data_IF_656800339591
#
_entry.id   IF_656800339591
#
_cell.length_a   1.000
_cell.length_b   1.000
_cell.length_c   1.000
_cell.angle_alpha   90.00
_cell.angle_beta   90.00
_cell.angle_gamma   90.00
#
_symmetry.space_group_name_H-M   'P 1'
#
loop_
_entity.id
_entity.type
_entity.pdbx_description
1 polymer ?
#
# COMPACT_ATOMS: atom_id res chain seq x y z
N UNK A 1 -1.42 23.43 14.23
CA UNK A 1 -0.86 22.13 13.95
C UNK A 1 0.13 21.66 15.62
N UNK A 2 -0.18 21.12 16.23
CA UNK A 2 1.16 20.67 17.13
C UNK A 2 2.17 19.98 16.03
N UNK A 3 3.84 20.18 16.70
CA UNK A 3 4.94 19.99 16.43
C UNK A 3 4.57 18.33 15.70
N UNK A 4 5.25 18.10 14.45
CA UNK A 4 5.58 16.49 14.34
C UNK A 4 6.43 15.46 15.48
N UNK A 5 5.87 14.94 15.78
CA UNK A 5 6.41 13.23 16.66
C UNK A 5 6.92 12.72 16.07
N UNK A 6 8.53 12.45 16.39
CA UNK A 6 9.17 10.91 15.75
C UNK A 6 9.71 10.59 16.94
N UNK A 7 8.81 9.02 17.29
CA UNK A 7 10.46 8.17 18.19
C UNK A 7 10.97 7.12 17.11
N UNK A 8 12.33 7.30 17.69
CA UNK A 8 13.30 6.76 17.03
C UNK A 8 12.95 5.09 18.05
N UNK A 9 13.25 3.95 17.73
CA UNK A 9 13.27 2.81 18.12
C UNK A 9 12.30 1.86 17.73
N UNK A 10 12.52 0.60 18.35
CA UNK A 10 11.25 -0.68 18.34
C UNK A 10 9.49 0.56 18.40
N UNK A 11 8.60 -0.16 17.55
CA UNK A 11 7.46 0.22 17.79
C UNK A 11 6.75 -0.39 18.80
N UNK A 12 6.90 -1.45 19.16
CA UNK A 12 6.19 -2.09 20.19
C UNK A 12 6.52 -0.99 21.48
N UNK A 13 7.86 -0.93 21.65
CA UNK A 13 8.41 -0.15 23.06
C UNK A 13 7.83 1.13 22.85
N UNK A 14 7.65 1.89 21.80
CA UNK A 14 7.39 2.95 21.72
C UNK A 14 5.80 3.49 21.95
N UNK A 15 5.18 2.31 21.01
CA UNK A 15 3.68 2.41 21.41
C UNK A 15 3.24 1.92 22.89
N UNK A 16 3.82 1.59 23.58
CA UNK A 16 3.78 1.10 25.01
C UNK A 16 3.68 2.26 26.39
N UNK A 17 4.26 3.25 25.32
CA UNK A 17 4.94 4.75 26.64
C UNK A 17 3.38 5.97 26.15
N UNK A 18 3.06 5.46 24.83
CA UNK A 18 2.03 6.34 24.21
C UNK A 18 0.81 5.89 25.51
N UNK A 19 -0.13 7.55 25.67
CA UNK A 19 -1.49 6.99 26.37
C UNK A 19 -2.57 6.43 25.63
N UNK A 20 -3.52 5.71 26.75
CA UNK A 20 -4.72 5.52 25.92
C UNK A 20 -5.48 6.21 25.16
N UNK A 21 -6.21 6.06 24.45
CA UNK A 21 -7.16 6.83 23.41
C UNK A 21 -6.37 8.35 23.06
N UNK A 22 -5.00 8.39 22.27
CA UNK A 22 -4.53 9.41 22.60
C UNK A 22 -4.38 9.96 21.08
N UNK A 23 -4.80 8.92 19.91
CA UNK A 23 -4.22 8.91 18.82
C UNK A 23 -6.17 8.40 17.97
N UNK A 24 -6.38 9.29 16.76
CA UNK A 24 -7.62 9.58 15.83
C UNK A 24 -8.14 8.74 14.29
N UNK A 25 -6.20 8.33 14.49
CA UNK A 25 -6.11 7.33 12.66
C UNK A 25 -5.09 6.41 13.09
N UNK A 26 -4.47 5.24 12.65
CA UNK A 26 -3.57 4.75 12.61
C UNK A 26 -3.54 4.50 11.20
N UNK A 27 -2.61 5.35 10.13
CA UNK A 27 -2.10 4.80 8.89
C UNK A 27 -0.88 4.52 8.56
N UNK A 28 -0.42 3.47 8.28
CA UNK A 28 1.05 2.10 8.13
C UNK A 28 0.88 1.65 7.31
N UNK A 29 2.62 1.72 6.24
CA UNK A 29 2.97 0.86 5.11
C UNK A 29 3.93 -0.58 6.13
N UNK A 30 3.34 -1.57 7.25
CA UNK A 30 3.88 -2.22 7.58
C UNK A 30 4.67 -3.10 6.65
N UNK A 31 5.52 -4.25 7.57
CA UNK A 31 6.66 -4.82 7.24
C UNK A 31 5.79 -6.53 6.48
N UNK A 32 5.45 -6.53 5.32
CA UNK A 32 5.00 -7.47 4.33
C UNK A 32 5.03 -8.77 4.60
N UNK A 33 5.97 -9.32 5.57
CA UNK A 33 6.46 -10.21 5.26
C UNK A 33 7.16 -11.56 4.25
N UNK A 34 7.08 -10.88 3.34
CA UNK A 34 7.74 -11.10 1.81
C UNK A 34 9.06 -12.11 1.94
N UNK A 35 9.30 -13.41 2.70
CA UNK A 35 10.02 -14.39 3.15
C UNK A 35 9.54 -15.72 2.46
N UNK A 36 10.60 -16.95 2.95
CA UNK A 36 10.38 -18.03 2.51
C UNK A 36 9.64 -18.85 3.49
N UNK A 37 8.42 -18.25 4.54
CA UNK A 37 7.97 -18.96 5.62
C UNK A 37 7.45 -20.72 5.23
N UNK A 38 7.60 -21.37 6.28
CA UNK A 38 6.93 -22.21 5.09
C UNK A 38 5.63 -22.82 6.25
N UNK A 39 4.72 -23.59 5.47
CA UNK A 39 3.02 -23.56 5.79
C UNK A 39 3.41 -24.17 7.63
N UNK A 40 4.09 -24.99 8.31
CA UNK A 40 4.11 -25.23 9.40
C UNK A 40 4.81 -24.12 10.65
N UNK A 41 5.80 -23.37 9.87
CA UNK A 41 5.66 -21.61 10.99
C UNK A 41 4.88 -21.17 10.67
N UNK A 42 3.87 -21.16 9.67
CA UNK A 42 2.45 -20.45 9.45
C UNK A 42 1.67 -20.39 10.79
N UNK A 43 1.34 -21.69 10.62
CA UNK A 43 0.68 -22.45 11.88
C UNK A 43 1.02 -22.62 12.68
N UNK A 44 2.00 -22.33 13.81
CA UNK A 44 2.97 -22.62 14.47
C UNK A 44 2.48 -20.94 15.17
N UNK A 45 2.80 -19.87 14.20
CA UNK A 45 3.13 -18.24 14.43
C UNK A 45 1.68 -18.80 14.64
N UNK A 46 0.36 -18.67 14.23
CA UNK A 46 -0.94 -18.69 14.39
C UNK A 46 -1.33 -19.30 15.24
N UNK A 47 -0.99 -20.43 16.04
CA UNK A 47 -1.51 -21.22 17.29
C UNK A 47 -0.57 -20.75 18.38
N UNK A 48 0.59 -20.01 18.18
CA UNK A 48 0.98 -18.77 19.37
C UNK A 48 0.24 -17.78 19.77
N UNK A 49 0.10 -16.74 18.38
CA UNK A 49 -0.73 -16.06 18.65
C UNK A 49 -1.97 -16.10 19.59
N UNK A 50 -3.41 -16.72 19.05
CA UNK A 50 -4.19 -17.43 19.67
C UNK A 50 -4.44 -17.86 21.14
N UNK A 51 -3.05 -18.95 21.28
CA UNK A 51 -2.66 -18.95 22.74
C UNK A 51 -1.93 -18.02 23.87
N UNK A 52 -1.98 -16.80 22.92
CA UNK A 52 -1.69 -15.59 23.92
C UNK A 52 -0.01 -15.31 23.87
N UNK A 53 0.44 -15.72 23.49
CA UNK A 53 2.02 -15.85 22.72
C UNK A 53 1.84 -14.43 21.56
N UNK A 54 1.73 -13.57 22.05
CA UNK A 54 1.04 -12.33 20.54
C UNK A 54 2.21 -11.78 20.56
N UNK A 55 3.74 -11.76 21.08
CA UNK A 55 4.57 -11.26 20.36
C UNK A 55 5.33 -12.20 19.89
N UNK A 56 5.37 -13.31 19.30
CA UNK A 56 5.71 -14.40 18.93
C UNK A 56 5.88 -14.06 17.28
N UNK A 57 6.90 -14.20 16.76
CA UNK A 57 7.13 -14.16 15.36
C UNK A 57 8.29 -15.68 15.30
N UNK A 58 8.40 -15.95 13.40
CA UNK A 58 9.29 -16.94 13.12
C UNK A 58 10.51 -16.85 12.67
N UNK A 59 11.37 -17.26 13.33
CA UNK A 59 12.77 -16.56 12.66
C UNK A 59 12.89 -16.66 10.70
N UNK A 60 12.83 -15.82 10.13
CA UNK A 60 12.62 -15.68 8.95
C UNK A 60 13.56 -14.75 8.25
N UNK A 61 13.88 -14.78 7.02
CA UNK A 61 14.86 -13.65 6.10
C UNK A 61 13.80 -12.93 5.61
N UNK A 62 13.54 -11.61 5.11
CA UNK A 62 12.55 -10.94 4.80
C UNK A 62 13.34 -10.67 3.69
N UNK A 63 12.57 -9.50 2.49
CA UNK A 63 12.67 -9.15 1.06
C UNK A 63 14.40 -8.25 1.26
N UNK A 64 15.14 -8.58 0.09
CA UNK A 64 16.60 -8.18 0.53
C UNK A 64 17.17 -8.54 1.49
N UNK A 65 16.91 -9.93 2.41
CA UNK A 65 17.95 -10.06 3.63
C UNK A 65 17.32 -9.61 4.70
N UNK A 66 16.68 -8.33 4.54
CA UNK A 66 16.28 -7.52 6.03
C UNK A 66 15.46 -8.28 6.98
N UNK A 67 15.74 -8.88 8.34
CA UNK A 67 14.99 -9.20 9.22
C UNK A 67 13.70 -8.54 9.32
N UNK A 68 14.14 -7.47 9.13
CA UNK A 68 12.52 -6.68 9.83
C UNK A 68 11.75 -7.37 8.91
N UNK A 69 11.05 -7.55 7.53
CA UNK A 69 10.20 -8.04 6.66
C UNK A 69 10.17 -9.42 6.69
N UNK A 70 10.85 -10.33 7.94
CA UNK A 70 10.51 -11.84 8.12
C UNK A 70 9.22 -12.29 7.76
N UNK A 71 8.54 -11.30 8.35
CA UNK A 71 7.06 -11.94 8.77
C UNK A 71 6.32 -10.43 9.12
N UNK A 72 4.61 -10.79 8.93
CA UNK A 72 4.00 -9.62 9.41
C UNK A 72 4.07 -9.11 10.59
N UNK A 73 3.75 -7.72 11.00
CA UNK A 73 3.67 -7.49 12.63
C UNK A 73 3.02 -8.20 13.56
N UNK A 74 3.18 -8.93 14.82
CA UNK A 74 2.74 -9.56 15.65
C UNK A 74 1.24 -8.96 16.30
N UNK A 75 0.68 -9.66 16.54
CA UNK A 75 -0.58 -9.10 17.04
C UNK A 75 -0.03 -8.40 18.67
N UNK A 76 0.51 -8.05 19.08
CA UNK A 76 1.37 -7.51 20.30
C UNK A 76 0.96 -5.69 19.45
N UNK A 77 1.87 -6.27 18.41
CA UNK A 77 2.00 -4.51 17.51
C UNK A 77 0.15 -4.27 17.71
N UNK A 78 -0.40 -4.70 17.06
CA UNK A 78 -2.11 -3.97 16.53
C UNK A 78 -2.97 -4.21 17.83
N UNK A 79 -2.67 -4.39 19.13
CA UNK A 79 -2.74 -4.83 20.51
C UNK A 79 -2.86 -3.23 21.04
N UNK A 80 -1.48 -2.49 20.77
CA UNK A 80 -1.01 -1.25 21.24
C UNK A 80 -1.40 -0.17 20.17
N UNK A 81 -2.11 -0.52 19.09
CA UNK A 81 -2.43 0.52 17.98
C UNK A 81 -4.16 0.72 18.18
N UNK A 82 -4.58 -0.57 18.90
CA UNK A 82 -6.04 -0.62 19.43
C UNK A 82 -6.23 -0.03 20.40
N UNK A 83 -4.75 0.36 21.54
CA UNK A 83 -5.25 0.50 22.85
C UNK A 83 -5.47 2.36 22.59
N UNK A 84 -4.34 2.51 21.68
CA UNK A 84 -3.87 4.07 21.84
C UNK A 84 -4.98 4.79 20.84
N UNK A 85 -5.55 4.07 19.50
CA UNK A 85 -6.62 4.72 19.18
C UNK A 85 -7.81 5.08 20.25
N UNK A 86 -8.37 6.26 20.15
CA UNK A 86 -10.01 6.83 20.25
C UNK A 86 -10.91 5.45 20.10
N UNK A 87 -11.98 5.63 20.51
CA UNK A 87 -13.05 4.16 20.01
C UNK A 87 -13.73 4.87 19.51
N UNK A 88 -13.39 3.74 18.00
CA UNK A 88 -14.43 4.60 16.43
C UNK A 88 -13.50 4.98 15.96
N UNK A 89 -11.95 4.78 16.49
CA UNK A 89 -10.96 5.27 15.38
C UNK A 89 -10.15 3.94 14.30
N UNK A 90 -9.96 4.69 13.10
CA UNK A 90 -9.68 3.58 12.09
C UNK A 90 -8.43 3.69 11.98
N UNK A 91 -7.75 2.07 11.61
CA UNK A 91 -6.82 1.58 11.28
C UNK A 91 -6.84 1.51 9.56
N UNK A 92 -5.86 2.12 8.65
CA UNK A 92 -5.55 1.71 7.42
C UNK A 92 -4.13 0.99 7.73
N UNK A 93 -3.68 -0.31 7.09
CA UNK A 93 -2.62 -0.94 6.68
C UNK A 93 -1.97 -1.94 5.67
N UNK A 94 -1.38 -1.05 4.97
CA UNK A 94 -0.67 -2.32 3.93
C UNK A 94 -0.77 -3.71 3.96
N UNK A 95 -0.46 -4.07 3.10
CA UNK A 95 -0.16 -5.38 3.02
C UNK A 95 0.34 -5.97 1.60
N UNK A 96 1.05 -6.81 1.23
CA UNK A 96 1.51 -8.07 -0.11
C UNK A 96 0.00 -8.81 -0.22
N UNK A 97 0.26 -8.99 -1.63
CA UNK A 97 -1.45 -9.75 -2.26
C UNK A 97 -0.81 -11.26 -1.23
N UNK A 98 -0.03 -11.93 -0.65
CA UNK A 98 0.52 -13.03 -0.54
C UNK A 98 -0.22 -13.28 0.90
N UNK A 99 0.57 -11.87 1.71
CA UNK A 99 0.25 -11.90 3.10
C UNK A 99 -0.83 -11.26 4.05
N UNK A 100 -1.81 -10.35 3.04
CA UNK A 100 -2.96 -9.91 3.46
C UNK A 100 -3.51 -10.47 4.76
N UNK A 101 -4.06 -11.63 4.38
CA UNK A 101 -4.86 -13.19 5.10
C UNK A 101 -4.02 -12.69 6.57
N UNK A 102 -2.98 -12.95 6.38
CA UNK A 102 -1.99 -12.96 8.13
C UNK A 102 -2.23 -11.60 8.63
N UNK A 103 -1.89 -10.32 7.99
CA UNK A 103 -1.70 -8.97 8.42
C UNK A 103 -3.18 -8.63 8.96
N UNK A 104 -4.23 -9.05 8.31
CA UNK A 104 -5.61 -9.02 8.39
C UNK A 104 -6.24 -10.05 9.52
N UNK A 105 -5.51 -11.13 9.79
CA UNK A 105 -5.62 -11.90 10.62
C UNK A 105 -5.43 -11.19 12.01
N UNK A 106 -3.66 -11.03 12.39
CA UNK A 106 -3.19 -10.31 13.22
C UNK A 106 -3.87 -8.99 14.00
N UNK A 107 -4.65 -8.16 12.73
CA UNK A 107 -5.27 -6.67 13.42
C UNK A 107 -6.67 -7.66 13.67
N UNK A 108 -7.48 -8.41 13.49
CA UNK A 108 -8.43 -9.19 13.56
C UNK A 108 -8.34 -9.59 15.35
N UNK A 109 -7.57 -10.46 15.21
CA UNK A 109 -7.18 -10.67 16.66
C UNK A 109 -6.72 -9.96 17.56
N UNK A 110 -6.18 -9.07 17.76
CA UNK A 110 -6.11 -7.89 18.56
C UNK A 110 -7.59 -7.22 19.01
N UNK A 111 -8.49 -7.24 18.23
CA UNK A 111 -10.18 -7.05 18.47
C UNK A 111 -10.73 -5.57 17.57
N UNK A 112 -9.82 -5.66 16.21
CA UNK A 112 -10.35 -4.57 15.79
C UNK A 112 -11.37 -5.13 14.61
N UNK A 113 -12.61 -4.21 14.50
CA UNK A 113 -13.72 -4.63 13.34
C UNK A 113 -12.85 -4.27 11.96
N UNK A 114 -13.04 -5.54 11.10
CA UNK A 114 -12.80 -5.21 9.67
C UNK A 114 -13.66 -4.32 9.07
N UNK A 115 -13.71 -3.42 8.60
CA UNK A 115 -14.73 -2.82 7.91
C UNK A 115 -14.74 -2.92 5.89
N UNK A 116 -13.41 -2.77 5.61
CA UNK A 116 -13.25 -3.48 4.52
C UNK A 116 -11.72 -3.56 4.00
N UNK A 117 -11.60 -3.59 2.44
CA UNK A 117 -10.37 -3.87 1.89
C UNK A 117 -10.40 -3.16 0.88
N UNK A 118 -9.56 -1.74 0.80
CA UNK A 118 -9.36 -1.30 -0.69
C UNK A 118 -7.93 -2.11 -0.96
N UNK A 119 -8.45 -1.59 -2.52
CA UNK A 119 -7.02 -2.16 -3.50
C UNK A 119 -6.64 -0.95 -4.09
N UNK A 120 -5.24 -1.00 -4.39
CA UNK A 120 -4.64 -0.20 -4.75
C UNK A 120 -4.22 -1.26 -6.17
N UNK A 121 -4.25 -0.89 -7.45
CA UNK A 121 -4.18 -1.31 -8.65
C UNK A 121 -2.72 -0.30 -9.11
N UNK A 122 -1.69 -1.01 -9.49
CA UNK A 122 -0.96 -0.17 -10.41
C UNK A 122 -0.08 -1.36 -11.77
N UNK A 123 0.44 -0.22 -12.36
CA UNK A 123 0.42 -1.11 -13.44
C UNK A 123 2.38 -1.58 -13.65
N UNK A 124 3.08 -1.11 -13.14
CA UNK A 124 4.47 -1.24 -13.01
C UNK A 124 5.08 -2.54 -12.06
N UNK A 125 4.27 -3.19 -11.75
CA UNK A 125 4.90 -4.30 -10.57
C UNK A 125 5.68 -5.12 -11.46
N UNK A 126 7.01 -5.69 -11.31
CA UNK A 126 8.04 -6.24 -12.08
C UNK A 126 7.84 -7.93 -11.12
N UNK A 127 7.34 -9.32 -12.69
CA UNK A 127 7.60 -10.36 -12.02
C UNK A 127 8.69 -10.80 -11.73
N UNK A 128 8.44 -11.39 -9.72
CA UNK A 128 9.54 -12.77 -9.69
C UNK A 128 9.57 -13.62 -9.58
N UNK A 129 8.94 -14.14 -11.08
CA UNK A 129 8.83 -15.11 -11.33
C UNK A 129 10.19 -16.43 -11.47
N UNK A 130 10.59 -17.23 -11.44
CA UNK A 130 11.52 -18.35 -11.61
C UNK A 130 11.15 -18.17 -13.42
N UNK A 131 11.79 -18.81 -14.44
CA UNK A 131 11.88 -19.13 -15.86
C UNK A 131 11.41 -20.64 -15.81
N UNK A 132 10.63 -21.55 -15.57
CA UNK A 132 10.76 -22.85 -15.22
C UNK A 132 11.39 -24.09 -16.24
N UNK A 133 11.56 -23.17 -17.63
CA UNK A 133 12.25 -23.62 -18.87
C UNK A 133 13.65 -23.22 -18.47
N UNK A 134 14.53 -22.41 -17.87
CA UNK A 134 15.59 -22.07 -17.49
C UNK A 134 16.03 -22.75 -16.55
N UNK A 135 15.23 -22.65 -15.91
CA UNK A 135 15.14 -23.97 -14.41
C UNK A 135 16.25 -25.19 -14.78
N UNK A 136 14.79 -25.76 -15.42
CA UNK A 136 14.88 -27.50 -16.06
C UNK A 136 16.36 -27.27 -16.49
N UNK A 137 16.55 -26.81 -17.63
CA UNK A 137 17.79 -26.84 -18.65
C UNK A 137 19.00 -26.84 -17.38
N UNK A 138 19.01 -25.81 -16.42
CA UNK A 138 20.08 -26.00 -15.40
C UNK A 138 20.35 -27.11 -14.64
N UNK A 139 18.92 -27.40 -14.48
CA UNK A 139 18.83 -28.98 -13.67
C UNK A 139 19.66 -29.94 -14.40
N UNK A 140 19.32 -29.96 -15.77
CA UNK A 140 19.42 -31.43 -16.31
C UNK A 140 21.19 -31.05 -16.35
N UNK A 141 21.85 -29.97 -16.78
CA UNK A 141 22.51 -29.67 -17.34
C UNK A 141 24.01 -29.58 -16.59
N UNK A 142 23.52 -28.60 -15.30
CA UNK A 142 24.45 -28.67 -14.23
C UNK A 142 24.08 -29.15 -12.98
N UNK A 143 22.94 -30.04 -12.66
CA UNK A 143 22.59 -30.94 -11.49
C UNK A 143 22.05 -29.34 -10.49
N UNK A 144 21.94 -28.07 -11.02
CA UNK A 144 21.52 -27.52 -9.90
C UNK A 144 20.49 -26.38 -10.62
N UNK A 145 19.66 -26.24 -10.06
CA UNK A 145 18.34 -25.41 -10.47
C UNK A 145 18.51 -23.53 -10.70
N UNK A 146 19.49 -23.34 -10.92
CA UNK A 146 20.27 -22.10 -10.53
C UNK A 146 20.44 -21.48 -12.24
N UNK A 147 20.12 -20.74 -12.72
CA UNK A 147 19.65 -20.33 -13.97
C UNK A 147 21.10 -19.02 -14.33
N UNK A 148 21.74 -18.75 -13.29
CA UNK A 148 23.15 -18.12 -13.48
C UNK A 148 24.09 -18.62 -14.04
N UNK A 149 24.08 -20.22 -14.31
CA UNK A 149 25.61 -20.91 -14.62
C UNK A 149 25.26 -21.26 -16.13
N UNK A 150 23.64 -20.72 -16.85
CA UNK A 150 23.76 -20.80 -18.17
C UNK A 150 24.02 -19.91 -19.10
N UNK A 151 24.97 -19.15 -18.90
CA UNK A 151 25.82 -18.54 -19.46
C UNK A 151 26.22 -18.94 -20.99
N UNK A 152 26.32 -20.26 -21.81
CA UNK A 152 26.52 -20.19 -22.91
C UNK A 152 25.50 -21.19 -23.61
N UNK A 153 24.32 -21.26 -23.53
CA UNK A 153 23.40 -21.36 -24.11
C UNK A 153 22.38 -19.94 -24.51
N UNK A 154 22.99 -18.76 -24.57
CA UNK A 154 21.91 -17.63 -24.84
C UNK A 154 22.89 -17.41 -26.25
N UNK A 155 21.35 -17.53 -27.31
CA UNK A 155 21.53 -17.46 -28.64
C UNK A 155 21.23 -15.69 -29.08
N UNK A 156 21.59 -14.89 -29.94
CA UNK A 156 21.66 -13.68 -30.06
C UNK A 156 20.15 -14.00 -30.69
N UNK A 157 19.13 -13.01 -29.73
CA UNK A 157 17.68 -13.28 -30.49
C UNK A 157 17.35 -11.55 -31.16
N UNK A 158 16.08 -11.83 -31.56
CA UNK A 158 15.53 -10.17 -32.38
C UNK A 158 14.74 -9.65 -31.09
N UNK A 159 15.67 -9.65 -30.18
CA UNK A 159 14.75 -8.94 -28.64
C UNK A 159 15.17 -7.26 -29.08
N UNK A 160 14.44 -6.82 -29.05
CA UNK A 160 13.97 -5.59 -29.03
C UNK A 160 15.38 -4.71 -27.83
N UNK A 161 16.52 -4.09 -28.52
CA UNK A 161 17.40 -3.39 -27.58
C UNK A 161 17.06 -2.40 -26.79
N UNK A 162 17.60 -2.57 -25.26
CA UNK A 162 17.01 -1.56 -24.37
C UNK A 162 18.65 -0.81 -24.31
N UNK A 163 18.31 0.17 -23.54
CA UNK A 163 18.94 1.42 -23.39
C UNK A 163 19.05 1.59 -22.01
N UNK A 164 19.90 1.39 -21.06
CA UNK A 164 19.72 1.70 -19.82
C UNK A 164 20.81 3.00 -19.75
N UNK A 165 20.32 3.93 -19.24
CA UNK A 165 21.06 5.01 -18.85
C UNK A 165 21.39 5.26 -17.59
N UNK A 166 22.31 4.74 -17.57
CA UNK A 166 22.74 4.80 -15.96
C UNK A 166 23.88 5.74 -15.39
N UNK A 167 23.60 6.93 -14.31
CA UNK A 167 24.47 7.24 -13.89
C UNK A 167 25.05 5.86 -12.51
N UNK A 168 26.62 5.78 -12.91
CA UNK A 168 27.18 5.06 -11.89
C UNK A 168 28.71 5.63 -11.44
N UNK A 169 28.54 6.38 -10.79
CA UNK A 169 29.58 7.15 -9.86
C UNK A 169 29.96 8.41 -11.08
N UNK A 170 29.19 9.54 -11.20
CA UNK A 170 29.62 10.38 -11.28
C UNK A 170 30.49 10.87 -12.42
N UNK A 171 30.41 9.80 -13.45
CA UNK A 171 31.30 10.21 -14.32
C UNK A 171 29.42 10.19 -15.68
N UNK A 172 29.65 10.61 -16.86
CA UNK A 172 28.47 10.53 -18.24
C UNK A 172 29.51 9.46 -18.70
N UNK A 173 28.73 8.24 -18.33
CA UNK A 173 28.80 6.82 -19.55
C UNK A 173 28.11 7.52 -20.30
N UNK A 174 28.66 6.85 -21.53
CA UNK A 174 28.21 6.41 -22.75
C UNK A 174 26.65 5.37 -22.62
N UNK A 175 25.63 5.86 -23.08
CA UNK A 175 24.39 4.99 -23.04
C UNK A 175 24.66 3.55 -23.51
N UNK A 176 24.83 2.81 -22.97
CA UNK A 176 25.35 1.33 -23.32
C UNK A 176 23.80 0.48 -23.62
N UNK A 177 23.44 -0.02 -25.00
CA UNK A 177 22.59 -1.10 -25.82
C UNK A 177 23.11 -2.01 -25.35
N UNK A 178 21.94 -3.02 -24.41
CA UNK A 178 22.26 -4.15 -24.78
C UNK A 178 21.62 -4.64 -25.58
N UNK A 179 21.81 -5.85 -25.95
CA UNK A 179 21.45 -6.12 -27.04
C UNK A 179 20.58 -7.73 -25.88
N UNK A 180 19.25 -7.65 -26.03
CA UNK A 180 18.44 -8.70 -25.12
C UNK A 180 18.61 -10.32 -25.53
N UNK A 181 19.68 -10.99 -25.25
CA UNK A 181 20.07 -12.38 -25.59
C UNK A 181 18.65 -13.08 -24.72
N UNK A 182 18.48 -13.64 -25.99
CA UNK A 182 16.74 -14.35 -25.68
C UNK A 182 17.54 -15.85 -24.96
N UNK A 183 17.11 -16.56 -24.27
CA UNK A 183 17.03 -18.19 -23.89
C UNK A 183 16.70 -18.72 -24.91
N UNK A 184 17.05 -20.01 -25.72
CA UNK A 184 16.93 -21.20 -25.97
C UNK A 184 17.25 -21.92 -25.71
N UNK A 185 16.36 -23.31 -25.19
CA UNK A 185 16.06 -24.57 -24.31
C UNK A 185 17.18 -25.10 -25.46
N UNK A 186 17.81 -26.09 -24.81
CA UNK A 186 18.02 -27.10 -25.80
C UNK A 186 17.84 -28.47 -25.30
N UNK A 187 17.43 -28.63 -24.43
CA UNK A 187 16.97 -29.97 -24.14
C UNK A 187 15.54 -30.39 -23.96
N UNK A 188 15.18 -31.63 -24.46
CA UNK A 188 13.56 -31.48 -24.31
C UNK A 188 12.49 -31.15 -23.43
N UNK A 189 13.42 -31.41 -22.28
CA UNK A 189 12.55 -31.26 -20.89
C UNK A 189 12.13 -29.60 -20.72
N UNK A 190 13.40 -28.89 -20.68
CA UNK A 190 13.56 -27.68 -21.18
C UNK A 190 12.28 -26.62 -21.96
N UNK A 191 12.06 -27.59 -23.23
CA UNK A 191 11.39 -26.78 -24.59
C UNK A 191 10.20 -27.34 -24.14
N UNK A 192 9.57 -28.20 -23.46
CA UNK A 192 8.40 -28.37 -22.84
C UNK A 192 7.41 -27.70 -22.21
N UNK A 193 7.97 -27.01 -21.37
CA UNK A 193 8.04 -25.94 -20.36
C UNK A 193 8.79 -24.70 -20.72
N UNK A 194 8.80 -24.38 -21.95
CA UNK A 194 9.17 -23.23 -22.64
C UNK A 194 7.78 -21.94 -22.18
N UNK A 195 8.01 -21.04 -21.85
CA UNK A 195 7.16 -19.72 -21.36
C UNK A 195 6.20 -20.05 -20.10
N UNK A 196 6.45 -20.98 -19.84
CA UNK A 196 5.99 -21.54 -17.82
C UNK A 196 7.03 -20.51 -17.14
N UNK A 197 6.11 -19.86 -15.79
CA UNK A 197 6.59 -19.05 -14.32
C UNK A 197 6.17 -20.00 -13.04
N UNK A 198 6.76 -19.27 -12.10
CA UNK A 198 6.24 -19.71 -10.94
C UNK A 198 5.44 -18.60 -10.33
N UNK A 199 5.39 -17.24 -10.61
CA UNK A 199 4.82 -16.05 -10.26
C UNK A 199 3.93 -15.53 -11.42
N UNK A 200 2.68 -14.36 -10.26
CA UNK A 200 2.17 -13.59 -11.47
C UNK A 200 2.96 -12.10 -11.53
N UNK A 201 3.14 -11.15 -11.98
CA UNK A 201 3.59 -10.12 -12.31
C UNK A 201 2.56 -9.66 -10.94
N UNK A 202 2.66 -8.53 -10.03
CA UNK A 202 1.80 -8.22 -8.92
C UNK A 202 1.56 -6.86 -9.78
N UNK A 203 0.13 -6.43 -9.74
CA UNK A 203 -0.53 -5.39 -9.82
C UNK A 203 -1.27 -4.91 -9.11
N UNK A 204 -1.22 -5.49 -7.39
CA UNK A 204 -2.32 -4.61 -6.33
C UNK A 204 -1.56 -5.00 -5.60
N UNK A 205 -2.02 -3.92 -4.19
CA UNK A 205 -1.95 -3.66 -2.80
C UNK A 205 -3.25 -3.80 -1.95
N UNK A 206 -3.74 -4.32 -0.98
CA UNK A 206 -4.74 -4.24 -0.33
C UNK A 206 -4.21 -3.80 0.79
N UNK A 207 -5.37 -2.69 1.22
CA UNK A 207 -5.21 -2.24 2.34
C UNK A 207 -6.21 -2.50 3.35
N UNK A 208 -6.46 -2.94 4.58
CA UNK A 208 -7.05 -3.31 5.38
C UNK A 208 -7.31 -2.38 5.89
N UNK A 209 -8.94 -1.85 6.21
CA UNK A 209 -9.49 -0.83 6.73
C UNK A 209 -10.61 -1.27 7.97
N UNK A 210 -10.10 -0.85 8.51
CA UNK A 210 -10.33 -1.96 10.48
C UNK A 210 -10.75 -0.72 11.47
N UNK A 211 -11.86 -1.03 11.98
CA UNK A 211 -12.21 0.60 12.75
C UNK A 211 -11.83 0.07 14.77
N UNK A 212 -11.17 0.88 15.65
CA UNK A 212 -11.34 -0.08 16.96
C UNK A 212 -12.94 0.35 17.44
N UNK A 213 -13.75 -0.90 18.14
CA UNK A 213 -15.13 -1.19 18.53
C UNK A 213 -15.74 0.78 19.16
N UNK A 214 -16.92 1.07 18.63
CA UNK A 214 -17.66 1.78 19.01
C UNK A 214 -18.04 1.87 20.36
N UNK A 215 -17.99 2.93 21.01
CA UNK A 215 -18.52 3.31 22.27
C UNK A 215 -20.30 3.85 21.78
N UNK A 216 -20.93 2.81 22.05
CA UNK A 216 -22.60 3.05 22.32
C UNK A 216 -22.71 3.14 20.47
N UNK A 217 -23.43 4.00 19.96
CA UNK A 217 -23.95 3.84 18.83
C UNK A 217 -22.95 5.38 17.86
N UNK A 218 -22.97 5.12 16.34
CA UNK A 218 -21.96 5.94 15.87
C UNK A 218 -22.25 7.27 16.09
N UNK A 219 -23.39 7.54 16.31
CA UNK A 219 -23.88 9.26 16.31
C UNK A 219 -23.07 9.60 17.99
N UNK A 220 -23.12 8.64 18.94
CA UNK A 220 -23.15 9.17 20.07
C UNK A 220 -21.25 8.89 20.89
N UNK A 221 -20.53 7.88 19.11
CA UNK A 221 -19.15 7.65 19.31
C UNK A 221 -18.62 9.32 18.73
N UNK A 222 -19.17 9.44 17.61
CA UNK A 222 -18.77 10.98 16.62
C UNK A 222 -18.61 12.19 17.73
N UNK A 223 -19.88 12.18 18.25
CA UNK A 223 -20.45 13.39 18.98
C UNK A 223 -19.16 13.50 20.65
N UNK A 224 -18.60 12.06 21.44
CA UNK A 224 -17.96 11.93 22.15
C UNK A 224 -16.61 11.98 21.98
N UNK A 225 -16.21 11.22 21.07
CA UNK A 225 -14.43 10.69 20.45
C UNK A 225 -14.52 11.46 19.52
N UNK A 226 -14.54 11.81 18.79
CA UNK A 226 -14.84 12.62 17.69
C UNK A 226 -14.81 11.54 16.19
N UNK A 227 -14.54 10.44 16.42
CA UNK A 227 -14.10 9.76 15.87
C UNK A 227 -15.11 8.49 15.10
N UNK A 228 -14.80 7.29 14.31
CA UNK A 228 -16.29 6.59 13.91
C UNK A 228 -16.90 6.68 12.59
N UNK A 229 -16.62 7.61 12.07
CA UNK A 229 -16.96 8.07 10.56
C UNK A 229 -15.83 8.21 9.64
N UNK A 230 -16.18 7.89 8.32
CA UNK A 230 -15.04 8.08 7.39
C UNK A 230 -15.86 9.52 6.32
N UNK A 231 -14.81 9.94 6.42
CA UNK A 231 -14.71 11.57 5.81
C UNK A 231 -15.20 10.93 3.70
N UNK A 232 -16.47 10.99 3.48
CA UNK A 232 -16.98 10.52 2.33
C UNK A 232 -16.84 11.95 1.52
N UNK A 233 -17.26 12.98 1.74
CA UNK A 233 -17.70 14.23 1.17
C UNK A 233 -16.44 14.78 0.65
N UNK A 234 -14.42 14.43 1.74
CA UNK A 234 -13.15 14.44 1.49
C UNK A 234 -12.69 13.79 0.92
N UNK A 235 -13.68 12.85 0.19
CA UNK A 235 -13.00 11.74 -0.13
C UNK A 235 -13.39 11.44 -1.78
N UNK A 236 -14.29 12.36 -2.18
CA UNK A 236 -15.10 12.15 -2.85
C UNK A 236 -14.06 11.82 -4.59
N UNK A 237 -14.56 11.29 -5.76
CA UNK A 237 -13.75 11.13 -6.91
C UNK A 237 -14.32 11.87 -7.41
N UNK A 238 -13.86 12.86 -8.65
CA UNK A 238 -13.79 14.07 -9.52
C UNK A 238 -14.50 15.08 -7.96
N UNK A 239 -13.93 15.24 -7.47
CA UNK A 239 -14.26 16.33 -6.51
C UNK A 239 -15.29 16.70 -5.35
N UNK A 240 -16.10 17.43 -4.97
CA UNK A 240 -16.97 17.82 -4.16
C UNK A 240 -18.13 17.36 -4.20
N UNK A 241 -18.63 17.95 -5.56
CA UNK A 241 -19.89 17.07 -5.93
C UNK A 241 -19.84 15.79 -6.78
N UNK A 242 -18.57 14.88 -6.58
CA UNK A 242 -18.30 13.89 -7.18
C UNK A 242 -18.85 12.72 -6.53
N UNK A 243 -18.44 11.42 -7.30
CA UNK A 243 -18.60 10.06 -6.97
C UNK A 243 -18.20 9.63 -5.29
N UNK A 244 -19.60 8.98 -4.91
CA UNK A 244 -19.02 8.04 -3.72
C UNK A 244 -17.52 7.91 -4.15
N UNK A 245 -16.48 7.50 -2.74
CA UNK A 245 -15.33 7.08 -3.09
C UNK A 245 -15.48 5.60 -2.99
N UNK A 246 -14.66 4.69 -4.05
CA UNK A 246 -14.71 3.29 -4.51
C UNK A 246 -13.54 2.82 -3.27
N UNK A 247 -13.67 1.73 -2.91
CA UNK A 247 -13.10 0.95 -2.68
C UNK A 247 -11.66 0.22 -2.96
N UNK A 248 -11.26 0.91 -4.46
CA UNK A 248 -10.04 0.45 -5.79
C UNK A 248 -9.84 1.60 -5.85
N UNK A 249 -8.83 2.01 -5.96
CA UNK A 249 -7.74 2.88 -6.10
C UNK A 249 -7.08 2.50 -7.53
N UNK A 250 -6.94 3.06 -8.39
CA UNK A 250 -5.96 3.23 -9.77
C UNK A 250 -4.60 4.26 -9.83
N UNK A 251 -3.53 3.43 -10.25
CA UNK A 251 -2.46 3.75 -10.81
C UNK A 251 -2.92 4.82 -12.50
N UNK A 252 -2.48 5.81 -13.21
CA UNK A 252 -2.68 6.58 -14.23
C UNK A 252 -2.97 5.65 -15.57
N UNK A 253 -1.56 4.75 -15.52
CA UNK A 253 -1.62 3.67 -16.64
C UNK A 253 -2.36 2.48 -16.77
N UNK A 254 -3.41 1.74 -15.14
CA UNK A 254 -4.23 1.16 -15.00
C UNK A 254 -5.82 1.93 -14.84
N UNK A 255 -5.64 3.50 -15.28
CA UNK A 255 -6.81 4.54 -15.30
C UNK A 255 -7.31 4.24 -17.55
N UNK A 256 -6.01 4.60 -17.76
CA UNK A 256 -5.64 4.79 -19.35
C UNK A 256 -5.91 3.32 -19.95
N UNK A 257 -5.39 2.03 -19.60
CA UNK A 257 -5.51 1.11 -19.99
C UNK A 257 -6.95 0.88 -19.73
N UNK A 258 -8.13 0.92 -18.67
CA UNK A 258 -9.89 0.48 -18.16
C UNK A 258 -10.33 1.75 -19.12
N UNK A 259 -10.08 2.63 -19.57
CA UNK A 259 -10.75 3.36 -20.42
C UNK A 259 -9.94 3.33 -22.11
N UNK A 260 -9.33 2.67 -22.74
CA UNK A 260 -8.90 2.07 -23.79
C UNK A 260 -9.82 0.67 -24.01
N UNK A 261 -10.52 -0.13 -23.03
CA UNK A 261 -11.12 -1.17 -23.05
C UNK A 261 -12.43 -1.19 -23.10
N UNK A 262 -12.87 -0.10 -22.22
CA UNK A 262 -14.14 0.52 -21.84
C UNK A 262 -14.82 1.02 -23.19
N UNK A 263 -14.12 2.31 -23.76
CA UNK A 263 -14.30 3.04 -24.54
C UNK A 263 -15.37 4.15 -23.83
N UNK A 264 -16.17 5.30 -24.39
CA UNK A 264 -17.12 5.86 -23.99
C UNK A 264 -18.13 5.59 -23.98
N UNK A 265 -18.44 5.68 -21.81
CA UNK A 265 -19.36 4.87 -21.77
C UNK A 265 -20.57 6.20 -21.03
N UNK A 266 -21.56 6.12 -21.59
CA UNK A 266 -22.48 7.69 -20.78
C UNK A 266 -23.55 6.56 -19.77
N UNK A 267 -23.36 7.43 -18.43
CA UNK A 267 -24.50 6.89 -17.83
C UNK A 267 -25.95 7.91 -17.40
N UNK A 268 -26.69 7.82 -17.23
CA UNK A 268 -27.90 8.26 -17.27
C UNK A 268 -27.99 8.97 -15.48
N UNK A 269 -28.65 10.28 -15.21
CA UNK A 269 -28.85 10.69 -14.57
C UNK A 269 -29.94 10.11 -13.62
N UNK A 270 -29.11 9.52 -12.22
CA UNK A 270 -30.11 8.79 -11.47
C UNK A 270 -30.69 9.52 -10.56
N UNK A 271 -32.20 10.06 -10.62
CA UNK A 271 -33.28 10.89 -9.42
C UNK A 271 -33.67 9.97 -7.98
N UNK A 272 -33.24 10.33 -6.92
CA UNK A 272 -34.38 10.11 -5.66
C UNK A 272 -36.08 9.84 -6.17
N UNK A 273 -35.78 8.29 -5.95
CA UNK A 273 -37.34 7.49 -6.39
C UNK A 273 -37.10 6.62 -4.89
N UNK A 274 -38.46 6.58 -4.23
CA UNK A 274 -39.11 6.38 -3.31
C UNK A 274 -39.11 4.73 -3.48
N UNK A 275 -38.00 3.79 -2.93
CA UNK A 275 -38.31 2.40 -2.37
C UNK A 275 -39.40 1.93 -2.74
N UNK A 276 -40.53 0.95 -3.09
CA UNK A 276 -41.71 0.50 -2.92
C UNK A 276 -41.09 -0.77 -1.58
N UNK A 277 -41.74 -0.53 -0.29
CA UNK A 277 -41.67 -1.28 0.64
C UNK A 277 -41.67 -2.73 0.47
N UNK A 278 -42.42 -3.35 -0.37
CA UNK A 278 -42.65 -4.60 -0.57
C UNK A 278 -41.15 -5.13 -2.16
N UNK A 279 -40.48 -4.26 -2.41
CA UNK A 279 -39.47 -4.90 -3.25
C UNK A 279 -38.27 -5.16 -2.75
N UNK A 280 -38.00 -6.70 -2.11
CA UNK A 280 -36.82 -7.59 -2.14
C UNK A 280 -36.90 -7.72 -0.52
N UNK A 281 -36.93 -8.42 0.16
CA UNK A 281 -36.74 -8.49 1.93
C UNK A 281 -35.33 -8.90 2.21
N UNK A 282 -33.83 -8.59 0.81
CA UNK A 282 -33.01 -8.84 2.05
C UNK A 282 -32.26 -7.98 2.36
N UNK A 283 -32.70 -6.31 2.06
CA UNK A 283 -31.94 -5.34 2.74
C UNK A 283 -33.02 -4.11 3.11
N UNK A 284 -33.46 -4.61 4.66
CA UNK A 284 -33.93 -3.00 5.46
C UNK A 284 -33.62 -2.19 4.85
N UNK A 285 -33.01 -1.32 4.02
CA UNK A 285 -32.32 0.09 3.86
C UNK A 285 -33.55 0.77 3.45
N UNK A 286 -33.47 2.21 4.41
CA UNK A 286 -34.24 3.45 4.70
C UNK A 286 -35.19 3.64 3.18
N UNK A 287 -36.45 3.95 3.61
CA UNK A 287 -37.38 4.48 2.96
C UNK A 287 -37.22 5.50 1.92
N UNK A 288 -36.07 5.85 1.48
CA UNK A 288 -35.71 7.00 0.65
C UNK A 288 -34.09 6.40 0.01
N UNK A 289 -33.70 6.57 -0.72
CA UNK A 289 -32.25 6.70 -2.18
C UNK A 289 -32.33 8.46 -1.95
N UNK A 290 -31.54 9.18 -1.11
CA UNK A 290 -31.59 10.77 -0.99
C UNK A 290 -30.32 11.18 -1.97
N UNK A 291 -29.95 10.30 -2.71
CA UNK A 291 -28.64 10.60 -3.75
C UNK A 291 -28.80 10.93 -4.91
N UNK A 292 -28.96 11.50 -5.63
CA UNK A 292 -29.13 11.97 -7.16
C UNK A 292 -27.85 11.80 -7.61
N UNK A 293 -27.16 11.05 -8.81
CA UNK A 293 -25.95 10.93 -9.49
C UNK A 293 -26.07 11.55 -10.56
N UNK A 294 -25.63 12.81 -10.98
CA UNK A 294 -25.43 13.50 -12.90
C UNK A 294 -25.37 12.52 -13.33
N UNK A 295 -25.78 12.68 -14.63
CA UNK A 295 -25.56 11.95 -16.02
C UNK A 295 -23.76 12.11 -15.92
N UNK A 296 -23.15 11.22 -16.78
CA UNK A 296 -21.72 11.51 -16.89
C UNK A 296 -21.38 10.85 -18.29
N UNK A 297 -20.37 11.30 -18.69
CA UNK A 297 -20.15 10.32 -19.84
C UNK A 297 -18.24 10.18 -19.53
N UNK A 298 -17.74 9.09 -20.19
CA UNK A 298 -16.38 8.88 -20.09
C UNK A 298 -15.74 7.73 -19.64
N UNK A 299 -14.75 7.04 -19.95
CA UNK A 299 -14.03 5.81 -19.58
C UNK A 299 -14.53 5.23 -18.13
N UNK A 300 -14.06 3.85 -18.27
CA UNK A 300 -14.74 3.63 -17.17
C UNK A 300 -13.66 3.91 -15.69
N UNK A 301 -12.41 4.60 -16.06
CA UNK A 301 -11.73 4.91 -14.26
C UNK A 301 -12.32 5.97 -13.67
N UNK A 302 -13.45 6.54 -14.14
CA UNK A 302 -14.36 7.69 -13.74
C UNK A 302 -15.07 7.54 -12.85
N UNK A 303 -14.99 6.19 -12.40
CA UNK A 303 -15.55 5.09 -11.37
C UNK A 303 -15.08 5.15 -10.16
N UNK A 304 -13.41 5.25 -10.25
CA UNK A 304 -12.20 5.05 -9.09
C UNK A 304 -11.20 5.85 -8.76
N UNK A 305 -10.82 6.41 -7.77
CA UNK A 305 -9.99 7.20 -7.34
C UNK A 305 -8.69 6.60 -8.49
N UNK A 306 -7.83 7.70 -9.01
CA UNK A 306 -6.98 7.75 -10.26
C UNK A 306 -5.89 8.49 -9.34
N UNK A 307 -4.63 7.91 -9.53
CA UNK A 307 -3.42 8.28 -8.81
C UNK A 307 -2.48 9.15 -9.67
N UNK A 308 -3.02 10.23 -9.85
CA UNK A 308 -1.71 11.45 -10.49
C UNK A 308 -0.44 11.08 -10.41
N UNK A 309 0.47 11.27 -11.23
CA UNK A 309 1.52 11.36 -11.07
C UNK A 309 2.00 12.36 -11.78
N UNK A 310 3.13 13.50 -11.44
CA UNK A 310 3.00 14.57 -12.24
C UNK A 310 4.42 14.77 -12.82
N UNK A 311 4.82 13.83 -13.43
CA UNK A 311 6.24 13.40 -14.31
C UNK A 311 6.06 12.98 -15.87
N UNK A 312 6.49 13.47 -16.78
CA UNK A 312 6.36 12.93 -18.09
C UNK A 312 7.37 11.43 -18.19
N UNK A 313 7.41 11.02 -18.45
CA UNK A 313 8.23 9.41 -18.42
C UNK A 313 8.73 8.45 -17.18
N UNK A 314 8.71 7.51 -17.15
CA UNK A 314 8.76 6.72 -16.52
C UNK A 314 8.67 5.64 -15.24
N UNK A 315 8.03 4.61 -15.70
CA UNK A 315 7.75 3.24 -14.85
C UNK A 315 7.96 3.54 -13.38
N UNK A 316 6.85 3.48 -13.01
CA UNK A 316 6.95 3.90 -10.89
C UNK A 316 5.96 3.14 -10.35
N UNK A 317 5.93 1.84 -10.31
CA UNK A 317 5.02 1.17 -9.13
C UNK A 317 5.20 1.86 -8.27
N UNK A 318 6.14 2.74 -7.44
CA UNK A 318 6.48 3.09 -6.41
C UNK A 318 6.53 5.01 -6.57
N UNK A 319 6.24 5.91 -5.72
CA UNK A 319 6.32 7.15 -5.30
C UNK A 319 7.17 7.61 -6.58
N UNK A 320 7.10 8.75 -7.32
CA UNK A 320 7.99 9.16 -8.32
C UNK A 320 9.85 9.54 -8.18
N UNK A 321 10.64 10.03 -8.68
CA UNK A 321 11.99 10.25 -7.94
C UNK A 321 11.58 11.31 -7.08
N UNK A 322 11.24 12.38 -7.61
CA UNK A 322 10.81 13.18 -6.83
C UNK A 322 10.19 13.53 -5.11
N UNK A 323 9.43 12.25 -5.03
CA UNK A 323 9.08 11.55 -3.82
C UNK A 323 9.73 10.58 -3.20
N UNK A 324 10.97 10.31 -3.88
CA UNK A 324 11.87 9.30 -2.95
C UNK A 324 13.11 10.63 -2.69
N UNK A 325 13.33 10.76 -1.13
CA UNK A 325 14.51 11.48 -1.07
C UNK A 325 15.98 10.47 -0.61
N UNK A 326 16.49 11.16 -1.16
CA UNK A 326 18.44 11.03 -1.02
C UNK A 326 18.94 11.51 -0.17
N UNK A 327 19.33 11.33 0.96
CA UNK A 327 20.28 11.66 2.47
C UNK A 327 21.43 11.02 2.58
N UNK A 328 22.61 12.23 2.62
CA UNK A 328 23.60 11.17 2.74
C UNK A 328 23.96 9.62 1.87
N UNK A 329 23.63 9.45 0.86
CA UNK A 329 23.53 8.34 -0.19
C UNK A 329 22.63 7.00 0.60
N UNK A 330 21.81 7.95 1.29
CA UNK A 330 20.11 6.79 2.21
C UNK A 330 19.26 6.95 1.69
N UNK A 331 18.54 5.96 0.86
CA UNK A 331 17.51 6.29 0.44
C UNK A 331 16.20 4.60 0.62
N UNK A 332 15.06 4.98 0.92
CA UNK A 332 14.03 4.41 1.86
C UNK A 332 13.99 3.43 0.47
N UNK A 333 13.61 1.70 0.47
CA UNK A 333 13.81 0.77 -0.70
C UNK A 333 12.34 0.57 -1.22
N UNK A 334 10.91 1.22 -0.10
CA UNK A 334 9.75 1.12 -0.62
C UNK A 334 9.21 2.49 0.05
N UNK A 335 8.68 3.18 -1.21
CA UNK A 335 8.29 4.80 -0.80
C UNK A 335 6.87 4.30 -1.13
N UNK A 336 6.19 4.89 -0.77
CA UNK A 336 4.19 5.22 -1.48
C UNK A 336 4.01 7.00 -1.56
N UNK A 337 2.99 6.93 -2.67
CA UNK A 337 2.87 7.94 -3.40
C UNK A 337 2.29 9.24 -2.31
N UNK A 338 2.65 10.26 -2.32
CA UNK A 338 1.90 11.01 -1.66
C UNK A 338 0.59 11.31 -1.50
N UNK A 339 0.25 11.16 -3.16
CA UNK A 339 -1.52 11.48 -2.88
C UNK A 339 -2.13 10.72 -2.89
N UNK A 340 -2.02 9.08 -2.74
CA UNK A 340 -2.43 8.37 -2.45
C UNK A 340 -2.72 8.18 -0.73
N UNK A 341 -1.55 8.46 -0.29
CA UNK A 341 -1.78 8.44 1.57
C UNK A 341 -2.19 10.06 1.91
N UNK A 342 -2.11 11.11 0.99
CA UNK A 342 -3.01 12.18 1.38
C UNK A 342 -4.33 11.95 1.38
N UNK A 343 -4.97 10.81 0.32
CA UNK A 343 -6.74 10.40 0.24
C UNK A 343 -6.94 9.35 1.25
N UNK A 344 -6.07 8.38 1.65
CA UNK A 344 -6.16 7.83 2.79
C UNK A 344 -5.87 8.23 4.33
N UNK A 345 -5.31 9.57 4.61
CA UNK A 345 -5.49 9.81 5.73
C UNK A 345 -6.45 10.75 5.92
N UNK A 346 -6.80 11.53 5.04
CA UNK A 346 -8.14 12.71 4.99
C UNK A 346 -9.42 11.43 5.28
N UNK A 347 -9.52 10.22 4.72
CA UNK A 347 -10.63 9.49 4.77
C UNK A 347 -10.94 9.04 6.16
N UNK A 348 -9.74 8.88 7.39
CA UNK A 348 -10.16 8.29 8.47
C UNK A 348 -9.68 9.23 9.49
N UNK A 349 -9.44 10.21 9.16
CA UNK A 349 -8.77 11.15 10.39
C UNK A 349 -9.69 12.18 10.44
N UNK A 350 -10.39 12.78 11.44
CA UNK A 350 -11.40 13.71 12.19
C UNK A 350 -10.39 14.99 11.95
N UNK A 351 -11.62 16.38 10.91
CA UNK A 351 -9.89 17.93 10.84
C UNK A 351 -9.07 17.74 12.61
N UNK A 352 -8.46 18.50 12.63
CA UNK A 352 -7.15 18.88 13.40
C UNK A 352 -6.51 17.32 14.11
N UNK A 353 -7.80 16.11 13.77
CA UNK A 353 -7.26 15.16 14.59
C UNK A 353 -5.46 14.51 14.39
N UNK A 354 -4.96 13.44 14.90
CA UNK A 354 -3.95 12.35 15.28
C UNK A 354 -3.58 11.27 14.24
N UNK A 355 -2.95 11.45 13.49
CA UNK A 355 -2.54 10.38 12.77
C UNK A 355 -1.15 9.47 13.57
N UNK A 356 -1.32 8.21 13.58
CA UNK A 356 0.03 7.67 14.14
C UNK A 356 0.58 6.82 12.75
N UNK A 357 1.43 6.44 12.26
CA UNK A 357 2.38 5.69 11.40
C UNK A 357 3.74 4.54 12.57
N UNK A 358 2.85 3.28 13.00
CA UNK A 358 4.18 2.51 13.70
C UNK A 358 5.09 2.14 12.76
N UNK A 359 5.60 2.57 11.76
CA UNK A 359 6.28 1.78 10.70
C UNK A 359 6.33 3.29 9.70
N UNK A 360 7.12 3.92 10.41
CA UNK A 360 7.06 5.43 9.57
C UNK A 360 7.82 5.66 8.26
N UNK A 361 9.30 4.59 8.11
CA UNK A 361 9.86 3.91 6.85
C UNK A 361 11.51 5.42 6.51
N UNK A 362 9.97 6.55 5.62
CA UNK A 362 10.77 7.66 4.89
C UNK A 362 9.66 8.71 5.20
N UNK A 363 8.73 8.38 5.80
CA UNK A 363 7.54 9.66 6.13
C UNK A 363 6.73 10.05 5.54
N UNK A 364 5.99 8.90 4.43
CA UNK A 364 5.16 9.57 3.78
C UNK A 364 3.76 9.73 4.03
N UNK A 365 3.42 8.72 5.38
CA UNK A 365 2.71 8.70 6.08
C UNK A 365 2.47 10.55 6.86
N UNK A 366 3.44 10.79 7.55
CA UNK A 366 3.83 11.87 7.88
C UNK A 366 3.73 13.29 7.26
N UNK A 367 4.14 13.18 6.71
CA UNK A 367 4.20 14.40 5.08
C UNK A 367 2.59 14.41 4.76
N UNK A 368 1.74 13.21 4.13
CA UNK A 368 0.67 13.38 3.95
C UNK A 368 -0.19 14.02 5.17
N UNK A 369 -0.05 13.50 6.18
CA UNK A 369 -0.52 13.93 7.50
C UNK A 369 -0.88 15.65 7.71
N UNK A 370 0.71 16.30 7.32
CA UNK A 370 1.02 17.70 7.58
C UNK A 370 0.10 18.49 6.15
N UNK A 371 0.34 17.72 5.02
CA UNK A 371 -0.73 18.61 4.08
C UNK A 371 -2.07 18.24 4.05
N UNK A 372 -2.35 17.56 5.05
CA UNK A 372 -4.16 17.36 5.48
C UNK A 372 -4.20 18.41 6.56
N UNK A 373 -3.48 19.12 7.13
CA UNK A 373 -3.17 19.39 8.34
C UNK A 373 -4.08 18.72 9.45
N UNK A 374 -3.42 17.46 9.73
CA UNK A 374 -3.40 16.81 10.60
C UNK A 374 -2.49 16.98 11.77
N UNK A 375 -2.15 16.47 12.95
CA UNK A 375 -1.06 15.72 13.63
C UNK A 375 -0.84 14.85 13.41
N UNK A 376 0.92 14.82 12.98
CA UNK A 376 1.60 13.05 12.59
C UNK A 376 2.26 12.75 14.06
N UNK A 377 2.28 11.65 14.09
CA UNK A 377 3.04 10.40 14.93
C UNK A 377 3.60 9.85 14.04
N UNK A 378 4.82 9.77 13.88
CA UNK A 378 5.55 8.52 13.44
C UNK A 378 6.65 7.70 14.65
N UNK A 379 6.74 6.60 14.34
CA UNK A 379 7.98 5.41 15.09
C UNK A 379 8.79 4.96 14.26
N UNK A 380 10.11 4.91 14.00
CA UNK A 380 11.21 4.33 13.03
C UNK A 380 12.37 4.10 13.83
N UNK A 381 12.26 2.11 13.05
CA UNK A 381 13.42 1.60 14.39
C UNK A 381 14.75 1.75 13.65
N UNK A 382 14.73 2.00 11.95
CA UNK A 382 16.54 2.58 11.72
C UNK A 382 16.33 3.70 11.31
N UNK A 383 17.48 4.18 12.61
CA UNK A 383 17.89 5.44 12.68
C UNK A 383 18.62 6.17 10.83
N UNK A 384 19.03 5.48 10.51
CA UNK A 384 19.26 6.04 8.86
C UNK A 384 18.10 6.35 8.33
N UNK A 385 16.85 6.05 8.43
CA UNK A 385 15.67 6.91 8.24
C UNK A 385 15.41 7.93 8.31
N UNK A 386 15.54 8.56 9.65
CA UNK A 386 15.50 9.79 10.33
C UNK A 386 15.39 10.79 9.95
N UNK A 387 16.90 11.13 9.05
CA UNK A 387 16.92 12.24 8.19
C UNK A 387 15.79 12.36 7.21
N UNK A 388 15.35 11.33 6.66
CA UNK A 388 14.47 11.24 5.51
C UNK A 388 13.05 11.44 6.11
N UNK A 389 12.56 11.32 7.23
CA UNK A 389 11.11 11.53 7.74
C UNK A 389 11.69 13.16 7.89
N UNK A 390 12.18 13.60 8.46
CA UNK A 390 13.02 15.26 9.17
C UNK A 390 12.43 15.78 7.56
N UNK A 391 13.50 15.96 6.61
CA UNK A 391 13.01 16.29 5.58
C UNK A 391 11.69 16.21 4.68
N UNK A 392 11.42 15.39 5.06
CA UNK A 392 9.88 15.44 4.43
C UNK A 392 9.05 16.01 5.00
N UNK A 393 9.10 16.01 6.41
CA UNK A 393 8.35 17.09 7.52
C UNK A 393 8.64 18.65 6.90
N UNK A 394 10.05 18.83 6.83
CA UNK A 394 10.20 20.36 6.87
C UNK A 394 9.74 20.52 5.29
N UNK A 395 9.91 20.05 4.60
CA UNK A 395 9.00 19.91 2.93
C UNK A 395 7.51 20.55 2.46
N UNK A 396 6.70 19.38 3.82
CA UNK A 396 5.60 19.55 4.03
C UNK A 396 5.01 21.04 4.64
N UNK A 397 5.81 21.23 5.47
CA UNK A 397 5.55 22.27 6.60
C UNK A 397 5.99 24.15 5.70
N UNK A 398 7.11 23.94 5.18
CA UNK A 398 7.36 25.40 4.09
C UNK A 398 6.37 25.44 3.01
N UNK A 399 5.74 24.31 2.27
CA UNK A 399 4.46 23.73 1.35
C UNK A 399 3.79 24.39 1.88
N UNK A 400 3.33 24.37 3.20
CA UNK A 400 1.49 24.89 3.77
C UNK A 400 1.82 26.58 4.06
N UNK A 401 3.46 26.97 4.53
CA UNK A 401 3.28 28.19 4.60
C UNK A 401 3.31 29.05 3.83
N UNK A 402 4.01 28.91 2.46
CA UNK A 402 3.49 29.22 1.04
C UNK A 402 2.32 29.30 0.96
N UNK A 403 1.80 28.11 0.85
CA UNK A 403 -0.58 28.61 0.49
C UNK A 403 -0.58 29.43 1.37
N UNK A 404 -0.23 29.74 2.77
CA UNK A 404 -1.09 30.28 3.38
C UNK A 404 -0.71 32.10 3.26
N UNK A 405 0.25 32.23 2.62
CA UNK A 405 0.57 34.05 2.34
C UNK A 405 0.20 34.57 0.66
N UNK A 406 -0.04 33.55 0.05
CA UNK A 406 -1.33 33.93 -1.64
C UNK A 406 -2.37 34.01 -1.35
#
# INVERSE_FOLDING_TARGET
MADPTIHEGDCLTALRDMPDASVDAVVTDPPYGLSNTTPAQVSETITRWVSGDREYLPSARGFMGHEWDGFVPPVAVWDECLRVLKPGGHLLAFAGSRTHDLMTLGIRLAGFEIRDSVAWLYGSGFPKSLDVSKAIESHTLNGKSNSRTLRQTEQDGDGAAYTLTGKNNGIMGEARTYDRKTFAPTTDAAREWEGWGTALKPAFEPITLARKPLTGTVAANVLEQGTGALNIDGSRIGGPSGRWPANVVLDESQAAELDRQSGNVKTGATKPHRRDPDSSPMFKVGKWMTHSQPASEGGASRFFKVIEYDAPFMYCAKAPKSERPVIDGTAHPTVKPVTLMRWLVRMVTPPGGTVLDPFAGSGTTLEAAILEGFNPIGIERDPNYLPLIRHRIERATTTLEGENHD
#
